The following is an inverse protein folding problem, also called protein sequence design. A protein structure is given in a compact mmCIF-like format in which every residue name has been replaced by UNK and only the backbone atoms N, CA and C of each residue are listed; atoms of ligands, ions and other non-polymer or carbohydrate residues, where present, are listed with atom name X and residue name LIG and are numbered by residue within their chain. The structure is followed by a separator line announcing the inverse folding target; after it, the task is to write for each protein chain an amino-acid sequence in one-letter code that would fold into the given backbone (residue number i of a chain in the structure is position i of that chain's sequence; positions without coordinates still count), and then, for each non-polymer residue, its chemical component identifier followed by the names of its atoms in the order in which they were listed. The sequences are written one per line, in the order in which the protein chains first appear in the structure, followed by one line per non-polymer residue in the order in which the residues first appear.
data_IF_722469684606
#
_entry.id   IF_722469684606
#
_cell.length_a   1.000
_cell.length_b   1.000
_cell.length_c   1.000
_cell.angle_alpha   90.00
_cell.angle_beta   90.00
_cell.angle_gamma   90.00
#
_symmetry.space_group_name_H-M   'P 1'
#
loop_
_entity.id
_entity.type
_entity.pdbx_description
1 polymer ?
#
# COMPACT_ATOMS: atom_id res chain seq x y z
N UNK A 1 22.54 -4.82 -21.05
CA UNK A 1 21.26 -4.32 -20.23
C UNK A 1 20.21 -3.52 -20.03
N UNK A 2 18.70 -3.76 -20.73
CA UNK A 2 17.93 -2.62 -21.09
C UNK A 2 17.37 -2.24 -19.53
N UNK A 3 18.10 -0.68 -19.83
CA UNK A 3 17.58 -0.18 -18.81
C UNK A 3 16.26 0.20 -18.62
N UNK A 4 15.14 -0.50 -18.26
CA UNK A 4 14.18 -0.56 -17.92
C UNK A 4 13.11 0.85 -17.25
N UNK A 5 13.63 1.76 -18.05
CA UNK A 5 13.30 3.28 -17.52
C UNK A 5 11.73 3.38 -17.84
N UNK A 6 11.13 3.40 -16.96
CA UNK A 6 9.52 4.07 -17.78
C UNK A 6 9.06 5.64 -17.44
N UNK A 7 9.37 6.03 -18.58
CA UNK A 7 9.05 7.43 -18.43
C UNK A 7 7.60 8.20 -18.21
N UNK A 8 7.95 8.66 -17.50
CA UNK A 8 6.07 9.40 -16.95
C UNK A 8 5.91 10.65 -17.10
N UNK A 9 5.21 11.35 -18.67
CA UNK A 9 5.30 12.81 -19.03
C UNK A 9 4.20 13.62 -18.25
N UNK A 10 4.57 14.49 -18.12
CA UNK A 10 3.59 15.10 -17.41
C UNK A 10 4.08 17.03 -18.36
N UNK A 11 2.93 17.40 -18.50
CA UNK A 11 2.29 18.88 -19.51
C UNK A 11 1.78 19.89 -18.10
N UNK A 12 2.49 20.73 -17.92
CA UNK A 12 2.19 21.72 -17.12
C UNK A 12 2.25 23.25 -17.91
N UNK A 13 1.59 24.32 -17.44
CA UNK A 13 2.15 25.48 -18.35
C UNK A 13 3.32 26.37 -16.93
N UNK A 14 3.28 25.94 -15.92
CA UNK A 14 4.28 26.12 -14.85
C UNK A 14 4.53 25.19 -13.93
N UNK A 15 5.61 25.41 -13.32
CA UNK A 15 6.00 24.01 -12.22
C UNK A 15 5.19 24.28 -11.10
N UNK A 16 4.48 25.54 -10.92
CA UNK A 16 3.78 25.81 -9.41
C UNK A 16 2.31 24.54 -9.72
N UNK A 17 1.69 24.29 -10.88
CA UNK A 17 0.53 23.52 -10.98
C UNK A 17 0.81 22.37 -10.70
N UNK A 18 1.95 21.44 -10.33
CA UNK A 18 2.46 20.31 -10.05
C UNK A 18 1.94 20.53 -8.39
N UNK A 19 2.08 21.59 -7.78
CA UNK A 19 1.70 21.51 -6.57
C UNK A 19 0.46 21.94 -5.36
N UNK A 20 0.43 21.34 -4.79
CA UNK A 20 -1.38 21.78 -3.77
C UNK A 20 -1.37 23.59 -3.50
N UNK A 21 -2.35 23.99 -4.02
CA UNK A 21 -2.41 25.89 -4.48
C UNK A 21 -2.95 25.75 -2.70
N UNK A 22 -3.59 25.17 -2.01
CA UNK A 22 -3.82 25.24 -0.77
C UNK A 22 -2.97 25.05 0.29
N UNK A 23 -2.12 24.53 -0.23
CA UNK A 23 -0.78 24.46 0.95
C UNK A 23 0.02 25.06 0.84
N UNK A 24 0.09 26.27 2.20
CA UNK A 24 1.57 27.52 2.05
C UNK A 24 2.39 26.87 2.29
N UNK A 25 2.68 25.41 2.53
CA UNK A 25 4.29 25.48 2.92
C UNK A 25 5.64 26.00 1.85
N UNK A 26 6.84 25.98 1.87
CA UNK A 26 7.51 26.20 1.31
C UNK A 26 7.89 24.78 0.68
N UNK A 27 8.22 25.36 -1.14
CA UNK A 27 8.40 23.80 -1.89
C UNK A 27 9.05 22.50 -1.53
N UNK A 28 9.90 22.78 -0.37
CA UNK A 28 10.52 21.62 0.40
C UNK A 28 9.30 21.18 1.44
N UNK A 29 8.26 20.27 0.82
CA UNK A 29 7.52 19.97 1.98
C UNK A 29 6.10 19.86 1.42
N UNK A 30 5.90 20.82 0.34
CA UNK A 30 4.73 21.26 -0.10
C UNK A 30 3.98 19.54 -0.84
N UNK A 31 2.96 19.91 -0.70
CA UNK A 31 1.94 18.78 -1.25
C UNK A 31 1.56 18.67 -2.44
N UNK A 32 1.91 17.57 -3.40
CA UNK A 32 1.79 17.50 -4.28
C UNK A 32 0.23 17.96 -4.93
N UNK A 33 -0.14 18.49 -6.07
CA UNK A 33 -1.79 18.40 -6.21
C UNK A 33 -2.43 16.89 -6.39
N UNK A 34 -3.58 16.80 -6.40
CA UNK A 34 -4.54 15.75 -5.95
C UNK A 34 -4.39 14.80 -7.75
N UNK A 35 -4.40 16.15 -8.41
CA UNK A 35 -4.29 15.15 -9.65
C UNK A 35 -3.30 15.03 -10.13
N UNK A 36 -2.31 15.49 -10.11
CA UNK A 36 -1.08 15.51 -10.56
C UNK A 36 -0.48 13.76 -9.75
N UNK A 37 -0.50 13.61 -8.24
CA UNK A 37 -0.19 12.62 -7.67
C UNK A 37 -1.28 11.48 -7.98
N UNK A 38 -2.48 11.36 -8.47
CA UNK A 38 -3.55 10.46 -9.04
C UNK A 38 -3.09 9.89 -10.30
N UNK A 39 -2.46 10.88 -11.20
CA UNK A 39 -1.95 10.85 -12.57
C UNK A 39 -0.69 9.90 -12.40
N UNK A 40 0.04 10.20 -11.56
CA UNK A 40 1.45 9.55 -11.62
C UNK A 40 1.38 8.24 -10.83
N UNK A 41 0.28 8.34 -10.21
CA UNK A 41 0.26 6.58 -9.23
C UNK A 41 -0.68 6.22 -10.07
N UNK A 42 -1.44 6.50 -10.86
CA UNK A 42 -1.99 5.65 -12.16
C UNK A 42 -1.44 5.15 -13.01
N UNK A 43 -0.33 5.84 -13.90
CA UNK A 43 -0.06 5.48 -14.55
C UNK A 43 1.77 4.00 -14.09
N UNK A 44 2.19 4.84 -13.20
CA UNK A 44 3.41 3.88 -12.19
C UNK A 44 2.44 2.27 -12.12
N UNK A 45 1.23 2.48 -11.73
CA UNK A 45 0.31 1.06 -11.19
C UNK A 45 0.24 0.54 -12.53
N UNK A 46 -0.06 1.24 -13.75
CA UNK A 46 -0.30 -0.33 -15.29
C UNK A 46 0.90 -0.50 -15.62
N UNK A 47 2.24 0.11 -15.37
CA UNK A 47 3.76 -0.32 -15.54
C UNK A 47 4.36 -1.53 -14.99
N UNK A 48 5.19 -2.32 -15.30
CA UNK A 48 5.98 -3.13 -14.84
C UNK A 48 6.17 -3.15 -14.06
N UNK A 49 6.44 -4.45 -12.72
CA UNK A 49 6.82 -4.26 -11.14
C UNK A 49 8.25 -4.17 -11.20
N UNK A 50 9.01 -4.17 -12.58
CA UNK A 50 10.61 -4.36 -12.48
C UNK A 50 11.26 -3.42 -13.24
N UNK A 51 11.79 -2.06 -12.99
CA UNK A 51 12.00 -0.92 -13.84
C UNK A 51 12.43 0.58 -12.92
N UNK A 52 13.15 1.09 -13.01
CA UNK A 52 13.27 2.91 -12.66
C UNK A 52 12.16 3.33 -13.03
N UNK A 53 11.48 4.48 -12.34
CA UNK A 53 10.93 5.43 -12.89
C UNK A 53 11.45 6.98 -13.72
N UNK A 54 11.02 7.06 -14.52
CA UNK A 54 11.77 8.68 -15.06
C UNK A 54 10.26 9.71 -15.00
N UNK A 55 10.13 10.83 -14.09
CA UNK A 55 9.14 11.88 -14.41
C UNK A 55 9.92 12.88 -15.09
N UNK A 56 9.50 13.28 -16.36
CA UNK A 56 9.49 14.14 -17.54
C UNK A 56 8.28 14.98 -17.38
N UNK A 57 9.00 16.01 -16.96
CA UNK A 57 8.20 17.62 -16.46
C UNK A 57 8.11 18.48 -17.76
N UNK A 58 7.21 18.55 -18.72
CA UNK A 58 7.28 19.72 -19.98
C UNK A 58 6.88 21.30 -19.67
N UNK A 59 6.97 21.78 -19.20
CA UNK A 59 6.80 23.38 -18.76
C UNK A 59 6.75 24.48 -20.16
N UNK A 60 5.97 25.30 -20.34
CA UNK A 60 6.12 26.21 -21.09
C UNK A 60 6.74 27.64 -20.59
N UNK A 61 6.06 27.90 -19.52
CA UNK A 61 6.86 29.01 -19.01
C UNK A 61 7.64 28.94 -17.66
N UNK A 62 9.22 28.98 -17.86
CA UNK A 62 10.12 28.87 -16.77
C UNK A 62 11.38 29.94 -17.11
N UNK A 63 11.77 30.78 -16.05
CA UNK A 63 12.93 31.35 -16.20
C UNK A 63 14.36 30.97 -15.80
N UNK A 64 14.04 29.95 -15.28
CA UNK A 64 15.64 28.71 -14.77
C UNK A 64 15.21 27.41 -15.29
N UNK A 65 15.66 26.91 -16.18
CA UNK A 65 15.32 25.50 -15.89
C UNK A 65 16.36 24.65 -15.06
N UNK A 66 17.43 24.68 -15.01
CA UNK A 66 18.46 24.08 -14.12
C UNK A 66 17.95 24.20 -12.44
N UNK A 67 17.26 25.59 -12.36
CA UNK A 67 16.79 25.66 -10.87
C UNK A 67 15.40 24.94 -10.56
N UNK A 68 14.36 25.38 -11.41
CA UNK A 68 13.63 24.77 -11.61
C UNK A 68 13.34 23.08 -11.93
N UNK A 69 14.06 22.48 -12.00
CA UNK A 69 14.76 21.13 -11.98
C UNK A 69 15.11 20.60 -10.70
N UNK A 70 15.98 20.83 -10.27
CA UNK A 70 16.39 20.67 -8.96
C UNK A 70 15.76 21.15 -7.79
N UNK A 71 14.54 22.32 -7.62
CA UNK A 71 13.33 22.39 -6.58
C UNK A 71 12.79 21.18 -7.35
N UNK A 72 12.20 21.23 -7.95
CA UNK A 72 11.60 20.31 -8.18
C UNK A 72 11.28 19.03 -7.69
N UNK A 73 13.13 18.73 -8.34
CA UNK A 73 13.24 17.23 -7.86
C UNK A 73 13.21 16.97 -6.74
N UNK A 74 13.96 18.23 -5.35
CA UNK A 74 13.92 17.68 -4.13
C UNK A 74 12.26 17.59 -3.85
N UNK A 75 11.43 18.70 -4.30
CA UNK A 75 10.26 18.75 -3.28
C UNK A 75 9.46 17.30 -3.91
N UNK A 76 9.34 17.03 -5.08
CA UNK A 76 9.25 15.56 -5.40
C UNK A 76 9.80 14.07 -4.72
N UNK A 77 11.01 14.22 -4.14
CA UNK A 77 12.01 13.52 -3.74
C UNK A 77 10.96 12.91 -2.32
N UNK A 78 11.35 14.45 -1.35
CA UNK A 78 10.98 14.80 -0.28
C UNK A 78 9.50 14.13 -0.14
N UNK A 79 8.39 15.03 -0.98
CA UNK A 79 6.59 14.32 -0.57
C UNK A 79 6.21 12.92 -0.81
N UNK A 80 7.15 11.91 -1.90
CA UNK A 80 7.44 10.78 -2.13
C UNK A 80 7.80 9.71 -0.46
N UNK A 81 8.70 10.76 -0.60
CA UNK A 81 9.91 9.85 1.23
C UNK A 81 8.56 10.23 1.94
N UNK A 82 8.06 11.22 2.16
CA UNK A 82 7.19 11.40 3.32
C UNK A 82 5.77 10.68 2.93
N UNK A 83 5.48 10.06 1.93
CA UNK A 83 4.33 9.42 1.72
C UNK A 83 4.34 8.35 1.83
N UNK A 84 5.76 7.46 1.48
CA UNK A 84 5.96 6.15 2.16
C UNK A 84 5.86 6.08 3.27
N UNK A 85 6.73 6.94 4.16
CA UNK A 85 6.16 7.30 5.50
C UNK A 85 5.12 6.80 6.25
N UNK A 86 4.14 7.92 5.56
CA UNK A 86 2.75 7.71 5.80
C UNK A 86 2.16 6.60 5.67
N UNK A 87 2.19 6.03 4.64
CA UNK A 87 1.77 4.36 3.95
C UNK A 87 2.38 3.69 4.82
N UNK A 88 3.74 3.72 5.78
CA UNK A 88 4.50 2.65 6.51
C UNK A 88 3.79 2.63 7.74
N UNK A 89 3.11 3.83 8.67
CA UNK A 89 1.92 3.75 9.42
C UNK A 89 0.56 3.27 9.32
N UNK A 90 0.30 3.59 8.39
CA UNK A 90 -1.24 2.67 7.88
C UNK A 90 -0.96 1.13 7.67
N UNK A 91 0.17 0.34 7.10
CA UNK A 91 0.65 -0.58 7.30
C UNK A 91 0.95 -1.09 8.29
N UNK A 92 1.87 -0.38 9.47
CA UNK A 92 1.93 -0.84 10.94
C UNK A 92 0.31 -0.77 12.19
N UNK A 93 -0.61 -0.26 11.21
CA UNK A 93 -1.73 -0.47 11.70
C UNK A 93 -2.64 -1.15 11.21
N UNK A 94 -2.85 -1.68 10.28
CA UNK A 94 -3.22 -3.25 9.40
C UNK A 94 -2.75 -4.11 9.87
N UNK A 95 -1.30 -4.39 10.10
CA UNK A 95 -0.80 -5.34 10.83
C UNK A 95 -1.01 -5.66 12.16
N UNK A 96 -1.40 -4.34 12.81
CA UNK A 96 -2.09 -4.60 14.22
C UNK A 96 -3.11 -5.00 14.24
N UNK A 97 -4.12 -4.72 13.54
CA UNK A 97 -5.27 -5.30 13.37
C UNK A 97 -5.07 -6.71 12.82
N UNK A 98 -4.26 -6.84 11.56
CA UNK A 98 -4.07 -8.21 11.51
C UNK A 98 -3.58 -9.43 12.70
N UNK A 99 -2.91 -8.49 13.35
CA UNK A 99 -2.39 -9.44 14.55
C UNK A 99 -3.45 -10.17 15.59
N UNK A 100 -4.40 -8.98 15.60
CA UNK A 100 -5.88 -9.13 16.75
C UNK A 100 -6.36 -10.42 16.24
N UNK A 101 -6.92 -10.17 14.87
CA UNK A 101 -7.54 -10.77 14.00
C UNK A 101 -7.00 -11.99 14.12
N UNK A 102 -5.67 -12.45 14.07
CA UNK A 102 -4.71 -13.87 13.98
C UNK A 102 -4.75 -14.58 15.81
N UNK A 103 -4.98 -13.52 16.60
CA UNK A 103 -5.17 -13.85 17.47
C UNK A 103 -6.39 -14.89 18.11
N UNK A 104 -7.53 -13.82 17.67
CA UNK A 104 -8.65 -14.87 17.71
C UNK A 104 -8.98 -15.53 17.08
N UNK A 105 -8.28 -15.86 15.63
CA UNK A 105 -8.24 -17.17 14.80
C UNK A 105 -7.77 -18.12 15.88
N UNK A 106 -6.72 -18.14 16.18
CA UNK A 106 -5.59 -18.62 17.37
C UNK A 106 -6.72 -19.17 18.86
N UNK A 107 -7.35 -18.43 19.21
CA UNK A 107 -7.89 -18.62 20.68
C UNK A 107 -9.21 -19.68 20.01
N UNK A 108 -9.82 -19.02 19.11
CA UNK A 108 -10.81 -19.74 18.53
C UNK A 108 -10.65 -21.41 18.47
N UNK A 109 -9.10 -21.80 17.70
CA UNK A 109 -8.59 -23.14 17.03
C UNK A 109 -8.14 -24.19 18.38
N UNK A 110 -7.94 -22.87 19.43
CA UNK A 110 -7.40 -23.62 20.59
C UNK A 110 -8.80 -23.75 21.68
N UNK A 111 -9.96 -23.20 21.25
CA UNK A 111 -11.08 -23.90 22.22
C UNK A 111 -11.81 -24.87 21.16
N UNK A 112 -11.27 -24.92 19.93
CA UNK A 112 -12.10 -25.97 19.24
C UNK A 112 -11.79 -27.12 19.59
N UNK A 113 -10.41 -27.37 19.53
CA UNK A 113 -9.54 -28.23 19.99
C UNK A 113 -9.75 -29.08 21.48
N UNK A 114 -9.89 -28.19 22.09
CA UNK A 114 -10.28 -28.07 23.79
C UNK A 114 -11.18 -28.78 24.27
N UNK A 115 -12.05 -28.78 23.18
CA UNK A 115 -13.68 -28.70 23.23
C UNK A 115 -14.11 -30.10 22.39
N UNK A 116 -12.90 -29.89 21.75
CA UNK A 116 -12.95 -31.81 21.10
C UNK A 116 -12.43 -32.57 21.66
N UNK A 117 -11.51 -32.62 22.40
CA UNK A 117 -10.56 -33.49 23.08
C UNK A 117 -11.28 -33.63 24.52
N UNK A 118 -11.84 -32.50 25.00
CA UNK A 118 -12.81 -32.67 26.50
C UNK A 118 -14.06 -33.82 26.38
N UNK A 119 -14.65 -33.26 25.20
CA UNK A 119 -15.71 -34.16 24.66
C UNK A 119 -15.64 -36.18 24.34
N UNK A 120 -14.34 -36.05 23.84
CA UNK A 120 -13.93 -37.53 23.71
C UNK A 120 -12.97 -38.07 25.03
N UNK A 121 -12.85 -37.12 26.00
CA UNK A 121 -12.68 -37.65 27.59
C UNK A 121 -13.26 -38.34 28.23
N UNK A 122 -14.79 -36.91 28.19
CA UNK A 122 -15.60 -37.32 29.15
C UNK A 122 -17.12 -38.16 28.96
N UNK A 123 -17.03 -38.56 27.41
CA UNK A 123 -18.46 -39.44 26.95
C UNK A 123 -17.38 -40.06 25.98
N UNK A 124 -17.21 -41.25 26.60
CA UNK A 124 -16.73 -42.46 25.54
C UNK A 124 -18.17 -42.71 24.95
N UNK A 125 -18.49 -42.87 23.84
CA UNK A 125 -19.24 -43.63 23.04
C UNK A 125 -20.95 -42.91 23.13
N UNK A 126 -21.50 -42.02 23.08
CA UNK A 126 -22.88 -41.54 22.57
C UNK A 126 -23.10 -41.37 21.19
N UNK A 127 -23.64 -41.61 20.41
CA UNK A 127 -23.92 -40.81 19.09
C UNK A 127 -24.57 -40.00 18.68
N UNK A 128 -25.62 -39.58 19.40
CA UNK A 128 -26.06 -37.95 19.45
C UNK A 128 -24.72 -37.00 19.41
N UNK A 129 -23.88 -37.52 20.61
CA UNK A 129 -22.32 -36.42 20.32
C UNK A 129 -21.70 -36.28 18.99
N UNK A 130 -21.79 -37.18 17.88
CA UNK A 130 -21.45 -36.99 16.84
C UNK A 130 -21.67 -35.86 16.25
N UNK A 131 -23.32 -35.99 15.85
CA UNK A 131 -24.30 -34.79 15.05
C UNK A 131 -23.28 -33.64 15.55
N UNK A 132 -22.98 -33.02 17.14
CA UNK A 132 -22.85 -32.04 17.69
C UNK A 132 -21.40 -31.76 16.77
N UNK A 133 -20.75 -32.89 17.05
CA UNK A 133 -19.21 -32.55 16.82
C UNK A 133 -19.23 -32.49 15.35
N UNK A 134 -19.79 -32.82 14.47
CA UNK A 134 -20.08 -32.69 12.83
C UNK A 134 -20.35 -31.23 13.06
N UNK A 135 -21.36 -30.69 13.75
CA UNK A 135 -22.08 -29.13 13.59
C UNK A 135 -21.20 -27.94 14.08
N UNK A 136 -20.29 -28.48 14.96
CA UNK A 136 -18.98 -27.50 15.41
C UNK A 136 -18.06 -27.52 14.68
N UNK A 137 -17.01 -28.82 13.92
CA UNK A 137 -16.55 -28.68 12.90
C UNK A 137 -17.13 -27.77 11.93
N UNK A 138 -18.35 -27.52 11.46
CA UNK A 138 -18.79 -26.96 10.31
C UNK A 138 -18.61 -25.65 11.07
N UNK A 139 -19.11 -25.20 12.06
CA UNK A 139 -18.93 -23.81 12.72
C UNK A 139 -17.65 -23.55 12.82
N UNK A 140 -16.85 -24.36 13.35
CA UNK A 140 -15.02 -24.13 13.24
C UNK A 140 -14.61 -23.78 12.00
N UNK A 141 -14.79 -24.20 10.51
CA UNK A 141 -14.37 -24.40 9.58
C UNK A 141 -14.69 -22.61 8.73
N UNK A 142 -16.20 -22.33 9.25
CA UNK A 142 -17.22 -21.23 9.01
C UNK A 142 -16.34 -20.21 9.62
N UNK A 143 -15.69 -20.38 10.91
CA UNK A 143 -15.16 -19.50 11.84
C UNK A 143 -13.71 -18.70 11.43
N UNK A 144 -13.30 -19.87 10.75
CA UNK A 144 -11.77 -20.04 10.16
C UNK A 144 -11.62 -19.49 8.81
N UNK A 145 -12.37 -18.92 7.55
CA UNK A 145 -12.52 -18.35 6.68
C UNK A 145 -12.28 -16.88 7.02
N UNK A 146 -12.45 -15.81 7.75
CA UNK A 146 -12.53 -14.63 7.81
C UNK A 146 -11.59 -14.63 8.12
N UNK A 147 -10.58 -15.15 9.32
CA UNK A 147 -9.04 -14.74 9.58
C UNK A 147 -8.14 -15.14 8.38
N UNK A 148 -8.42 -16.42 7.73
CA UNK A 148 -7.45 -16.37 6.84
C UNK A 148 -7.44 -15.41 5.34
N UNK A 149 -9.04 -15.13 5.10
CA UNK A 149 -9.15 -14.18 4.15
C UNK A 149 -8.45 -12.89 4.36
N UNK A 150 -8.59 -12.31 5.63
CA UNK A 150 -7.56 -10.92 6.22
C UNK A 150 -6.05 -11.43 5.93
N UNK A 151 -5.87 -12.40 6.05
CA UNK A 151 -4.11 -13.12 6.26
C UNK A 151 -4.00 -13.30 4.93
N UNK A 152 -4.87 -13.35 3.99
CA UNK A 152 -4.10 -14.05 2.76
C UNK A 152 -3.94 -12.46 1.24
N UNK A 153 -5.72 -12.06 1.55
CA UNK A 153 -5.89 -10.97 0.62
C UNK A 153 -5.65 -9.30 1.34
N UNK A 154 -5.68 -9.03 2.39
CA UNK A 154 -5.64 -7.58 2.40
C UNK A 154 -4.44 -7.06 2.87
N UNK A 155 -3.09 -7.74 3.44
CA UNK A 155 -2.00 -7.52 2.90
C UNK A 155 -1.08 -7.19 2.33
N UNK A 156 -1.30 -7.73 1.05
CA UNK A 156 -0.71 -7.68 -0.44
C UNK A 156 -1.11 -6.47 -1.05
N UNK A 157 -2.07 -5.96 -1.02
CA UNK A 157 -2.19 -5.26 -1.77
C UNK A 157 -1.52 -3.43 -1.28
N UNK A 158 -2.09 -3.46 0.18
CA UNK A 158 -1.18 -2.57 0.59
C UNK A 158 0.84 -2.74 0.98
N UNK A 159 1.18 -3.03 0.74
CA UNK A 159 2.14 -3.91 0.77
C UNK A 159 3.42 -3.22 -0.57
N UNK A 160 2.23 -3.99 -1.96
CA UNK A 160 2.40 -3.44 -3.15
C UNK A 160 2.19 -1.79 -3.34
N UNK A 161 1.53 -0.85 -2.75
CA UNK A 161 1.00 0.06 -2.55
C UNK A 161 2.63 0.85 -2.18
N UNK A 162 2.77 0.12 -1.16
CA UNK A 162 4.09 1.06 -0.48
C UNK A 162 5.68 0.49 -1.39
N UNK A 163 5.78 -0.44 -1.91
CA UNK A 163 6.88 -1.05 -2.90
C UNK A 163 6.94 0.32 -4.27
N UNK A 164 5.17 0.06 -4.51
CA UNK A 164 5.05 1.67 -5.59
C UNK A 164 5.57 2.94 -5.18
N UNK A 165 5.38 3.30 -3.96
CA UNK A 165 5.84 5.02 -3.62
C UNK A 165 6.88 4.98 -3.52
N UNK A 166 7.80 3.79 -2.85
CA UNK A 166 9.17 3.90 -2.48
C UNK A 166 9.52 3.87 -3.99
N UNK A 167 9.46 3.36 -5.11
CA UNK A 167 10.39 3.40 -6.54
C UNK A 167 9.88 5.06 -6.95
N UNK A 168 8.62 5.49 -6.87
CA UNK A 168 8.51 6.56 -6.80
C UNK A 168 9.37 7.71 -6.29
N UNK A 169 9.52 7.65 -4.87
CA UNK A 169 10.43 8.27 -3.88
C UNK A 169 12.31 8.37 -4.57
N UNK A 170 12.19 7.18 -5.65
CA UNK A 170 13.59 6.68 -6.34
C UNK A 170 13.64 7.58 -7.62
N UNK A 171 12.87 8.19 -8.30
CA UNK A 171 12.36 8.29 -9.77
C UNK A 171 13.65 9.49 -9.82
N UNK A 172 13.63 9.54 -11.10
CA UNK A 172 14.09 10.70 -11.82
C UNK A 172 13.63 11.85 -12.05
N UNK A 173 13.79 12.71 -11.17
CA UNK A 173 13.18 13.87 -12.57
C UNK A 173 13.65 15.28 -13.09
N UNK A 174 13.06 15.02 -14.43
CA UNK A 174 13.59 15.87 -15.71
C UNK A 174 13.35 17.04 -15.85
N UNK A 175 12.90 18.44 -16.07
CA UNK A 175 12.08 19.24 -16.72
C UNK A 175 13.01 19.38 -18.10
N UNK A 176 11.51 19.96 -18.65
CA UNK A 176 12.06 20.45 -20.18
C UNK A 176 11.27 21.29 -20.37
N UNK A 177 12.37 22.76 -21.37
CA UNK A 177 10.97 23.92 -21.58
C UNK A 177 10.47 23.31 -22.86
N UNK A 178 9.52 23.16 -23.02
CA UNK A 178 8.50 23.47 -24.70
C UNK A 178 8.80 24.30 -25.43
#
# INVERSE_FOLDING_TARGET
MENNEHIIKLQLRTVEQLFNSFDPSPFVGRDLDPAAEEFILGWAQEHPRHGSFKLQITVTEVADIERAQSRVSDAVRSYFTASVARSGQEFSRLMRRGRFSLLVGVIFLIICFGASDALQHYFPHSKPLDFVSEGLLIVCWVAMWQPLQIFLYEWWPLFRHKQLLQRLAAMRVEVVQR
#
